data_IF_971785694273
#
_entry.id   IF_971785694273
#
_cell.length_a   1.000
_cell.length_b   1.000
_cell.length_c   1.000
_cell.angle_alpha   90.00
_cell.angle_beta   90.00
_cell.angle_gamma   90.00
#
_symmetry.space_group_name_H-M   'P 1'
#
loop_
_entity.id
_entity.type
_entity.pdbx_description
1 polymer ?
#
# COMPACT_ATOMS: atom_id res chain seq x y z
N UNK A 1 0.62 -14.27 -14.17
CA UNK A 1 0.45 -12.99 -15.35
C UNK A 1 1.18 -11.96 -15.20
N UNK A 2 2.55 -11.57 -16.03
CA UNK A 2 2.98 -10.05 -15.64
C UNK A 2 1.85 -9.23 -16.25
N UNK A 3 1.71 -7.77 -15.79
CA UNK A 3 0.50 -6.84 -16.21
C UNK A 3 1.23 -5.38 -15.58
N UNK A 4 0.74 -4.50 -16.57
CA UNK A 4 1.03 -3.21 -16.33
C UNK A 4 -0.76 -2.80 -15.88
N UNK A 5 -1.17 -1.63 -15.27
CA UNK A 5 -2.61 -0.98 -14.99
C UNK A 5 -2.96 -0.71 -16.26
N UNK A 6 -2.29 -0.41 -17.31
CA UNK A 6 -2.67 -0.27 -18.98
C UNK A 6 -3.51 -1.70 -19.43
N UNK A 7 -2.56 -2.80 -19.56
CA UNK A 7 -3.11 -3.96 -19.61
C UNK A 7 -4.72 -4.31 -19.34
N UNK A 8 -5.51 -4.07 -20.41
CA UNK A 8 -6.89 -4.52 -19.70
C UNK A 8 -7.43 -3.50 -19.47
N UNK A 9 -6.92 -2.26 -18.99
CA UNK A 9 -7.33 -0.91 -18.55
C UNK A 9 -7.90 -1.21 -17.44
N UNK A 10 -6.57 -2.12 -16.24
CA UNK A 10 -7.30 -2.82 -14.71
C UNK A 10 -7.17 -1.68 -13.73
N UNK A 11 -5.98 -0.53 -13.86
CA UNK A 11 -5.48 0.23 -13.18
C UNK A 11 -5.06 1.77 -13.92
N UNK A 12 -6.95 2.38 -13.88
CA UNK A 12 -6.54 3.95 -13.93
C UNK A 12 -5.96 5.17 -13.11
N UNK A 13 -5.46 6.13 -13.92
CA UNK A 13 -4.72 6.82 -12.90
C UNK A 13 -5.46 8.16 -13.24
N UNK A 14 -5.04 9.38 -12.36
CA UNK A 14 -5.37 10.54 -12.95
C UNK A 14 -3.94 11.23 -12.90
N UNK A 15 -3.01 11.79 -13.75
CA UNK A 15 -1.62 12.43 -13.45
C UNK A 15 -2.00 13.71 -12.81
N UNK A 16 -1.13 13.40 -11.69
CA UNK A 16 -0.83 14.30 -10.80
C UNK A 16 -0.38 15.87 -10.68
N UNK A 17 -1.45 16.75 -10.38
CA UNK A 17 -1.37 18.19 -10.38
C UNK A 17 0.19 18.52 -9.90
N UNK A 18 1.09 19.53 -10.41
CA UNK A 18 1.60 20.16 -9.71
C UNK A 18 1.39 20.95 -8.24
N UNK A 19 2.15 20.48 -7.54
CA UNK A 19 2.30 20.80 -5.82
C UNK A 19 2.93 21.98 -5.61
N UNK A 20 2.32 22.50 -4.40
CA UNK A 20 3.06 23.35 -3.84
C UNK A 20 3.86 22.84 -2.79
N UNK A 21 5.43 23.02 -2.78
CA UNK A 21 6.62 22.48 -1.87
C UNK A 21 7.09 23.88 -1.76
N UNK A 22 7.51 24.17 -0.04
CA UNK A 22 7.97 25.17 0.36
C UNK A 22 9.70 24.77 0.33
N UNK A 23 10.14 25.59 -0.12
CA UNK A 23 11.52 25.71 -1.00
C UNK A 23 12.11 26.47 0.62
N UNK A 24 13.08 25.54 0.87
CA UNK A 24 14.01 26.18 2.10
C UNK A 24 15.12 27.11 1.69
N UNK A 25 15.75 26.55 -0.04
CA UNK A 25 16.22 27.57 -0.19
C UNK A 25 16.08 29.30 -0.90
N UNK A 26 14.62 28.77 -1.27
CA UNK A 26 14.14 29.97 -2.11
C UNK A 26 13.21 30.81 -0.81
N UNK A 27 13.33 30.54 -0.18
CA UNK A 27 12.55 30.88 1.69
C UNK A 27 10.96 31.14 1.34
N UNK A 28 10.18 30.17 0.02
CA UNK A 28 8.36 30.51 -0.53
C UNK A 28 8.37 28.96 -0.95
N UNK A 29 7.38 28.82 -1.47
CA UNK A 29 6.41 27.96 -1.96
C UNK A 29 6.61 27.91 -3.40
N UNK A 30 7.42 26.65 -3.87
CA UNK A 30 7.46 26.76 -5.03
C UNK A 30 6.22 25.69 -5.94
N UNK A 31 6.09 25.90 -7.07
CA UNK A 31 5.53 24.80 -7.56
C UNK A 31 6.46 23.47 -8.28
N UNK A 32 6.26 22.26 -7.62
CA UNK A 32 6.84 21.19 -8.24
C UNK A 32 5.67 20.39 -9.04
N UNK A 33 6.25 20.30 -10.44
CA UNK A 33 5.71 19.01 -11.24
C UNK A 33 6.77 17.55 -11.16
N UNK A 34 6.06 17.14 -10.71
CA UNK A 34 7.03 15.48 -10.58
C UNK A 34 6.55 14.74 -12.34
N UNK A 35 5.88 15.40 -12.78
CA UNK A 35 5.74 15.01 -14.21
C UNK A 35 4.97 13.89 -14.39
N UNK A 36 5.36 12.50 -15.01
CA UNK A 36 4.28 11.52 -15.38
C UNK A 36 4.21 10.66 -14.29
N UNK A 37 3.47 11.37 -13.11
CA UNK A 37 3.36 10.40 -12.02
C UNK A 37 1.66 10.28 -11.88
N UNK A 38 1.02 9.11 -11.32
CA UNK A 38 -0.32 8.86 -11.28
C UNK A 38 -0.59 8.66 -9.95
N UNK A 39 -1.80 9.41 -9.82
CA UNK A 39 -2.61 8.93 -8.75
C UNK A 39 -4.22 8.73 -8.62
N UNK A 40 -3.80 7.80 -7.51
CA UNK A 40 -5.18 6.44 -7.86
C UNK A 40 -6.09 7.06 -6.58
N UNK A 41 -7.38 6.72 -6.87
CA UNK A 41 -8.76 6.51 -6.20
C UNK A 41 -9.74 5.77 -6.23
N UNK A 42 -10.33 5.33 -5.34
CA UNK A 42 -11.50 4.47 -5.18
C UNK A 42 -12.33 3.67 -6.57
N UNK A 43 -12.40 4.59 -7.53
CA UNK A 43 -13.09 3.80 -8.71
C UNK A 43 -11.65 3.52 -9.94
N UNK A 44 -10.12 3.70 -9.16
CA UNK A 44 -9.36 3.75 -10.68
C UNK A 44 -9.24 1.74 -10.81
N UNK A 45 -9.24 0.98 -10.02
CA UNK A 45 -9.45 -0.59 -10.43
C UNK A 45 -10.64 -0.68 -10.54
N UNK A 46 -10.29 -1.65 -12.03
CA UNK A 46 -11.90 -2.75 -12.30
C UNK A 46 -11.26 -4.25 -12.04
N UNK A 47 -12.64 -3.57 -10.89
CA UNK A 47 -12.30 -5.31 -9.68
C UNK A 47 -12.93 -6.47 -10.37
N UNK A 48 -14.06 -5.82 -11.85
CA UNK A 48 -14.72 -7.22 -11.75
C UNK A 48 -13.61 -7.92 -13.37
N UNK A 49 -13.11 -6.91 -14.13
CA UNK A 49 -12.53 -7.74 -14.77
C UNK A 49 -11.29 -8.36 -13.86
N UNK A 50 -10.32 -7.65 -12.95
CA UNK A 50 -9.88 -8.68 -12.35
C UNK A 50 -10.08 -10.17 -11.24
N UNK A 51 -11.52 -9.95 -10.90
CA UNK A 51 -12.08 -11.28 -10.41
C UNK A 51 -11.71 -12.33 -11.54
N UNK A 52 -12.40 -11.80 -12.82
CA UNK A 52 -12.68 -12.58 -14.09
C UNK A 52 -11.37 -13.83 -14.23
N UNK A 53 -9.78 -12.87 -14.15
CA UNK A 53 -8.41 -13.60 -13.92
C UNK A 53 -8.32 -14.20 -12.70
N UNK A 54 -8.85 -13.78 -11.62
CA UNK A 54 -8.57 -15.04 -10.15
C UNK A 54 -9.12 -16.34 -10.60
N UNK A 55 -10.44 -16.29 -11.37
CA UNK A 55 -11.57 -17.30 -11.33
C UNK A 55 -10.95 -18.08 -12.63
N UNK A 56 -10.25 -17.63 -13.51
CA UNK A 56 -9.21 -18.54 -14.41
C UNK A 56 -8.13 -19.21 -13.94
N UNK A 57 -7.99 -18.98 -12.28
CA UNK A 57 -6.56 -19.57 -11.93
C UNK A 57 -5.84 -18.70 -12.06
N UNK A 58 -5.41 -17.33 -12.72
CA UNK A 58 -4.15 -16.45 -12.63
C UNK A 58 -3.87 -16.35 -11.63
N UNK A 59 -2.30 -15.98 -11.13
CA UNK A 59 -2.34 -15.01 -10.39
C UNK A 59 -1.57 -13.73 -10.94
N UNK A 60 -2.43 -12.60 -11.08
CA UNK A 60 -2.00 -11.25 -11.77
C UNK A 60 -0.74 -10.71 -10.49
N UNK A 61 0.28 -10.23 -11.64
CA UNK A 61 1.32 -9.38 -10.99
C UNK A 61 1.38 -8.61 -11.35
N UNK A 62 1.45 -7.32 -10.82
CA UNK A 62 1.12 -5.86 -11.53
C UNK A 62 2.73 -5.40 -11.18
N UNK A 63 3.11 -4.37 -12.34
CA UNK A 63 4.21 -3.35 -12.20
C UNK A 63 3.27 -2.01 -11.53
N UNK A 64 4.52 -1.17 -11.39
CA UNK A 64 4.21 0.13 -10.53
C UNK A 64 3.85 1.07 -12.18
N UNK A 65 3.57 0.74 -13.03
CA UNK A 65 3.23 1.53 -14.01
C UNK A 65 1.33 1.28 -14.26
N UNK A 66 0.76 2.44 -14.65
CA UNK A 66 -0.80 2.57 -14.51
C UNK A 66 -0.88 3.55 -15.89
N UNK A 67 -2.20 3.99 -16.08
CA UNK A 67 -2.10 4.57 -17.23
C UNK A 67 -3.41 6.02 -16.93
N UNK A 68 -3.70 7.19 -18.18
CA UNK A 68 -4.50 7.97 -17.33
C UNK A 68 -5.70 7.53 -18.47
N UNK A 69 -6.25 6.28 -19.23
CA UNK A 69 -6.82 6.05 -20.35
C UNK A 69 -7.45 6.63 -21.41
N UNK A 70 -6.09 7.56 -21.85
CA UNK A 70 -5.83 8.34 -22.84
C UNK A 70 -4.64 8.09 -23.85
N UNK A 71 -4.12 6.86 -23.03
CA UNK A 71 -2.81 6.72 -24.12
C UNK A 71 -1.90 7.30 -23.31
N UNK A 72 -1.67 7.78 -22.16
CA UNK A 72 -0.61 8.26 -21.48
C UNK A 72 -0.39 7.28 -20.36
N UNK A 73 1.13 6.74 -20.16
CA UNK A 73 1.59 5.82 -19.02
C UNK A 73 2.06 6.76 -18.20
N UNK A 74 1.95 6.37 -16.62
CA UNK A 74 2.00 7.19 -15.68
C UNK A 74 2.68 6.30 -14.56
N UNK A 75 3.87 6.76 -13.68
CA UNK A 75 4.43 5.66 -12.85
C UNK A 75 3.93 6.32 -11.51
N UNK A 76 3.15 5.17 -10.73
CA UNK A 76 2.25 4.77 -9.71
C UNK A 76 3.41 4.66 -8.18
N UNK A 77 2.88 4.76 -7.35
CA UNK A 77 3.81 4.11 -6.28
C UNK A 77 3.51 2.51 -5.67
N UNK A 78 3.85 1.58 -6.08
CA UNK A 78 3.68 0.51 -5.53
C UNK A 78 2.73 0.18 -4.22
N UNK A 79 3.07 0.47 -2.98
CA UNK A 79 2.26 -0.04 -2.11
C UNK A 79 1.15 1.03 -2.28
N UNK A 80 0.64 2.11 -3.14
CA UNK A 80 -0.41 2.83 -3.11
C UNK A 80 -1.72 1.74 -4.29
N UNK A 81 -0.68 1.46 -5.61
CA UNK A 81 -1.36 0.02 -6.05
C UNK A 81 -1.99 -1.16 -5.28
N UNK A 82 -0.95 -1.84 -4.50
CA UNK A 82 -1.23 -2.58 -3.66
C UNK A 82 -2.76 -2.09 -2.50
N UNK A 83 -2.43 -1.55 -1.63
CA UNK A 83 -3.20 -0.83 -1.12
C UNK A 83 -4.67 -1.18 -1.97
N UNK A 84 -5.20 0.25 -3.15
CA UNK A 84 -6.17 0.14 -3.84
C UNK A 84 -6.78 -0.95 -4.43
N UNK A 85 -5.65 -1.99 -4.81
CA UNK A 85 -6.20 -3.17 -5.53
C UNK A 85 -6.83 -3.93 -4.42
N UNK A 86 -6.31 -4.19 -3.19
CA UNK A 86 -7.29 -4.98 -2.21
C UNK A 86 -8.52 -4.57 -1.38
N UNK A 87 -8.27 -2.83 -1.54
CA UNK A 87 -9.81 -1.98 -0.89
C UNK A 87 -10.64 -2.84 -2.40
N UNK A 88 -10.68 -2.45 -3.69
CA UNK A 88 -11.09 -2.69 -4.50
C UNK A 88 -11.77 -4.30 -4.73
N UNK A 89 -10.95 -5.27 -3.90
CA UNK A 89 -11.15 -6.43 -3.96
C UNK A 89 -11.93 -6.44 -3.21
N UNK A 90 -11.85 -5.84 -1.94
CA UNK A 90 -12.80 -6.66 -0.48
C UNK A 90 -14.07 -6.19 -1.01
N UNK A 91 -14.47 -5.62 -1.88
CA UNK A 91 -15.67 -5.46 -2.19
C UNK A 91 -16.86 -6.73 -2.68
N UNK A 92 -15.63 -7.75 -2.98
CA UNK A 92 -16.03 -9.10 -3.73
C UNK A 92 -15.10 -10.05 -2.95
N UNK A 93 -14.31 -10.24 -1.90
CA UNK A 93 -13.80 -11.15 -1.57
C UNK A 93 -13.18 -10.80 -0.22
N UNK A 94 -13.31 -11.63 0.73
CA UNK A 94 -12.27 -11.62 2.12
C UNK A 94 -10.85 -11.39 1.76
N UNK A 95 -10.31 -9.87 1.71
CA UNK A 95 -8.96 -9.55 1.60
C UNK A 95 -8.08 -8.93 2.78
N UNK A 96 -6.88 -9.62 2.97
CA UNK A 96 -5.38 -9.21 3.40
C UNK A 96 -4.80 -8.46 2.54
N UNK A 97 -4.00 -7.68 2.87
CA UNK A 97 -3.21 -7.14 2.36
C UNK A 97 -1.73 -6.90 3.02
N UNK A 98 -0.66 -7.59 2.63
CA UNK A 98 0.57 -7.99 2.94
C UNK A 98 1.53 -7.02 2.72
N UNK A 99 2.36 -6.07 3.20
CA UNK A 99 3.83 -5.66 2.70
C UNK A 99 4.56 -6.43 3.45
N UNK A 100 5.51 -6.69 2.45
CA UNK A 100 6.82 -7.53 2.91
C UNK A 100 7.69 -6.68 2.50
N UNK A 101 9.18 -6.49 3.83
CA UNK A 101 9.63 -5.13 3.78
C UNK A 101 11.22 -6.03 3.81
N UNK A 102 12.20 -5.29 4.06
CA UNK A 102 13.72 -5.91 5.08
C UNK A 102 13.90 -6.21 6.30
N UNK A 103 12.35 -5.22 7.25
CA UNK A 103 12.63 -5.53 8.80
C UNK A 103 11.59 -6.93 8.87
N UNK A 104 12.00 -7.43 10.04
CA UNK A 104 11.05 -8.69 10.53
C UNK A 104 9.32 -8.15 10.93
N UNK A 105 9.39 -6.80 10.71
CA UNK A 105 7.14 -5.98 11.06
C UNK A 105 7.76 -4.79 11.68
N UNK A 106 6.84 -4.36 12.30
CA UNK A 106 7.04 -3.19 13.22
C UNK A 106 8.04 -3.52 14.72
N UNK A 107 8.79 -2.79 14.91
CA UNK A 107 9.35 -3.01 16.45
C UNK A 107 9.54 -2.20 17.16
N UNK A 108 9.36 -2.46 18.20
CA UNK A 108 9.90 -1.64 19.33
C UNK A 108 11.04 -1.03 19.77
N UNK A 109 12.27 -1.63 19.16
CA UNK A 109 13.68 -1.14 19.10
C UNK A 109 13.93 -1.80 17.56
N UNK A 110 14.52 -0.63 16.74
CA UNK A 110 14.25 -0.37 15.14
C UNK A 110 15.64 -1.41 14.78
N UNK A 111 16.90 -1.39 15.98
CA UNK A 111 17.99 -2.38 15.76
C UNK A 111 17.58 -4.16 16.41
N UNK A 112 16.71 -4.05 16.98
CA UNK A 112 16.77 -5.53 17.52
C UNK A 112 14.99 -5.91 17.12
N UNK A 113 15.39 -7.21 16.16
CA UNK A 113 14.28 -7.86 15.37
C UNK A 113 13.64 -8.30 16.47
N UNK A 114 14.04 -9.18 17.95
CA UNK A 114 13.93 -9.81 18.47
C UNK A 114 12.30 -8.83 19.26
N UNK A 115 12.23 -7.80 19.11
CA UNK A 115 11.27 -6.39 19.84
C UNK A 115 9.97 -6.66 18.72
N UNK A 116 9.76 -7.19 17.86
CA UNK A 116 9.05 -7.51 17.01
C UNK A 116 7.34 -7.21 17.81
N UNK A 117 6.69 -6.79 17.45
CA UNK A 117 5.24 -5.99 17.64
C UNK A 117 4.23 -6.92 17.25
N UNK A 118 3.26 -8.51 17.60
CA UNK A 118 3.10 -9.15 16.73
C UNK A 118 1.86 -8.93 16.27
N UNK A 119 1.14 -7.81 16.67
CA UNK A 119 -0.38 -7.25 16.71
C UNK A 119 0.31 -5.40 16.92
N UNK A 120 -1.29 -5.21 16.54
CA UNK A 120 -1.16 -3.64 16.48
C UNK A 120 -2.92 -3.17 15.88
N UNK A 121 -3.49 -2.69 16.96
CA UNK A 121 -4.97 -2.41 16.55
C UNK A 121 -4.75 -0.09 16.99
N UNK A 122 -5.92 0.40 16.02
CA UNK A 122 -5.76 1.44 16.61
C UNK A 122 -5.48 2.33 17.66
N UNK A 123 -5.97 2.01 19.20
CA UNK A 123 -5.91 2.04 20.13
C UNK A 123 -4.30 2.01 20.35
N UNK A 124 -3.69 0.76 20.43
CA UNK A 124 -2.38 0.81 20.24
C UNK A 124 -1.55 1.84 19.68
N UNK A 125 -1.56 1.51 18.18
CA UNK A 125 -0.85 2.67 17.17
C UNK A 125 -1.25 3.79 17.59
N UNK A 126 -1.73 4.53 18.47
CA UNK A 126 -1.79 6.13 18.68
C UNK A 126 -1.58 5.95 20.00
N UNK A 127 -0.90 4.98 20.78
CA UNK A 127 -0.16 4.77 21.58
C UNK A 127 1.72 4.95 21.36
N UNK A 128 1.74 3.94 20.65
CA UNK A 128 3.29 3.73 20.03
C UNK A 128 3.40 5.45 19.50
N UNK A 129 2.70 5.71 18.76
CA UNK A 129 3.22 7.11 17.83
C UNK A 129 2.94 7.82 18.96
N UNK A 130 2.26 8.22 19.83
CA UNK A 130 2.81 8.80 20.82
C UNK A 130 3.85 8.57 21.42
N UNK A 131 4.26 7.96 21.79
CA UNK A 131 5.43 7.51 22.81
C UNK A 131 7.04 7.59 21.70
N UNK A 132 6.56 8.19 20.18
CA UNK A 132 7.53 7.61 19.42
C UNK A 132 8.54 6.82 19.29
N UNK A 133 7.92 5.88 19.24
CA UNK A 133 8.46 4.29 18.67
C UNK A 133 8.42 3.99 17.53
N UNK A 134 7.10 4.11 16.93
CA UNK A 134 6.72 4.39 15.61
C UNK A 134 7.69 5.34 14.76
N UNK A 135 8.86 5.23 13.76
CA UNK A 135 9.78 6.14 13.12
C UNK A 135 8.84 6.58 12.09
N UNK A 136 9.05 8.04 12.42
CA UNK A 136 8.29 9.02 10.93
C UNK A 136 7.85 8.52 9.36
N UNK A 137 9.05 7.95 8.81
CA UNK A 137 8.76 6.94 8.01
C UNK A 137 7.94 5.97 8.09
N UNK A 138 7.53 4.90 8.88
CA UNK A 138 6.77 4.06 8.82
C UNK A 138 5.07 4.23 9.53
N UNK A 139 5.05 5.72 10.38
CA UNK A 139 4.06 6.46 10.09
C UNK A 139 2.76 6.42 8.59
N UNK A 140 3.49 6.82 7.52
CA UNK A 140 2.44 7.10 6.57
C UNK A 140 2.05 5.74 6.32
N UNK A 141 2.93 4.58 6.41
CA UNK A 141 2.29 3.30 5.83
C UNK A 141 1.49 2.66 6.72
N UNK A 142 1.66 2.96 8.28
CA UNK A 142 0.47 2.73 9.05
C UNK A 142 -0.96 3.35 8.91
N UNK A 143 -0.62 4.35 8.46
CA UNK A 143 -1.99 5.30 8.49
C UNK A 143 -2.57 4.81 7.72
N UNK A 144 -2.12 4.32 6.39
CA UNK A 144 -2.99 4.05 4.97
C UNK A 144 -3.26 2.71 5.37
N UNK A 145 -2.59 1.68 6.31
CA UNK A 145 -2.77 0.47 6.41
C UNK A 145 -3.97 0.57 7.20
N UNK A 146 -4.36 1.29 8.03
CA UNK A 146 -5.73 1.55 9.02
C UNK A 146 -6.49 1.78 8.03
N UNK A 147 -6.28 2.72 7.46
CA UNK A 147 -7.28 3.40 6.50
C UNK A 147 -7.67 1.89 5.42
N UNK A 148 -6.92 1.69 4.93
CA UNK A 148 -7.03 0.48 4.13
C UNK A 148 -8.21 -0.66 4.62
N UNK A 149 -7.84 -0.88 6.19
CA UNK A 149 -9.10 -1.63 7.24
C UNK A 149 -10.46 -0.90 7.30
N UNK A 150 -10.21 0.12 7.31
CA UNK A 150 -11.15 0.90 7.73
C UNK A 150 -12.42 0.72 6.45
N UNK A 151 -11.65 0.82 4.80
CA UNK A 151 -12.30 0.53 3.92
C UNK A 151 -12.98 -0.84 3.56
N UNK A 152 -12.43 -1.90 4.53
CA UNK A 152 -13.12 -2.96 4.43
C UNK A 152 -12.01 -4.39 4.24
N UNK A 153 -10.91 -3.78 4.31
CA UNK A 153 -9.92 -5.21 4.59
C UNK A 153 -9.93 -5.98 6.13
N UNK A 154 -10.10 -7.06 5.57
CA UNK A 154 -10.03 -8.21 6.59
C UNK A 154 -8.70 -7.89 7.63
N UNK A 155 -7.36 -7.40 6.94
CA UNK A 155 -5.85 -7.32 7.98
C UNK A 155 -5.12 -6.83 6.74
N UNK A 156 -4.18 -5.57 7.54
CA UNK A 156 -3.07 -5.43 6.74
C UNK A 156 -2.11 -6.60 7.53
N UNK A 157 -0.72 -6.89 7.14
CA UNK A 157 0.16 -7.93 7.42
C UNK A 157 1.76 -6.70 7.33
N UNK A 158 2.47 -6.72 8.00
CA UNK A 158 4.13 -6.39 7.56
C UNK A 158 5.03 -7.35 8.52
N UNK A 159 5.74 -7.61 7.10
CA UNK A 159 6.75 -8.65 7.72
C UNK A 159 8.30 -8.89 6.60
N UNK A 160 9.34 -9.32 6.84
CA UNK A 160 10.54 -9.79 6.13
C UNK A 160 9.62 -10.90 5.12
N UNK A 161 10.38 -10.52 3.90
CA UNK A 161 9.97 -11.02 2.60
C UNK A 161 9.97 -12.46 2.47
N UNK A 162 11.59 -12.52 3.49
CA UNK A 162 12.19 -14.41 3.83
C UNK A 162 11.18 -14.98 4.41
N UNK A 163 10.23 -14.52 5.50
CA UNK A 163 9.27 -15.03 6.23
C UNK A 163 7.64 -15.00 5.71
N UNK A 164 7.69 -15.04 4.45
CA UNK A 164 6.28 -14.94 3.76
C UNK A 164 5.56 -16.21 3.85
N UNK A 165 6.12 -17.85 3.87
CA UNK A 165 5.73 -18.75 4.43
C UNK A 165 5.04 -19.05 5.18
N UNK A 166 5.50 -18.12 6.39
CA UNK A 166 4.79 -18.27 7.87
C UNK A 166 3.75 -17.63 8.23
N UNK A 167 3.13 -16.82 7.03
CA UNK A 167 1.66 -16.11 6.63
C UNK A 167 0.41 -16.83 7.57
N UNK A 168 0.49 -18.55 6.79
CA UNK A 168 -0.53 -18.88 7.25
C UNK A 168 -0.91 -19.66 8.86
N UNK A 169 0.68 -19.68 9.13
CA UNK A 169 1.28 -20.08 10.96
C UNK A 169 0.07 -19.17 11.67
N UNK A 170 0.23 -17.47 10.87
CA UNK A 170 -0.17 -16.59 11.79
C UNK A 170 1.21 -15.83 12.68
N UNK A 171 2.29 -16.61 12.00
CA UNK A 171 3.20 -16.03 12.59
C UNK A 171 4.27 -15.32 11.67
N UNK A 172 4.06 -14.49 10.78
CA UNK A 172 4.36 -13.37 9.93
C UNK A 172 4.03 -11.87 10.44
N UNK A 173 5.13 -11.72 10.89
CA UNK A 173 5.54 -10.32 10.96
C UNK A 173 4.42 -9.12 11.82
N UNK A 174 4.43 -8.47 11.56
CA UNK A 174 3.02 -7.31 12.45
C UNK A 174 1.34 -7.40 11.53
N UNK A 175 0.85 -7.64 12.96
CA UNK A 175 -0.70 -7.61 11.86
C UNK A 175 -1.18 -6.61 12.71
N UNK A 176 -2.47 -6.26 11.64
CA UNK A 176 -2.97 -4.72 11.64
C UNK A 176 -4.31 -5.48 11.64
N UNK A 177 -4.89 -4.74 12.63
CA UNK A 177 -6.52 -5.00 12.64
C UNK A 177 -7.38 -3.62 13.32
N UNK A 178 -8.57 -4.06 13.41
CA UNK A 178 -9.87 -3.22 13.53
C UNK A 178 -9.48 -3.32 15.34
#
# INVERSE_FOLDING_TARGET
>A
IGLTGADGNFIRAKKRQPVKVYSEEKGADILVDYGFVGDLDDTSVDSEALSKLLELGFTPVFSAITHDGKGQLLNTNADTIASIIAVSMAKLYETSLIYCFEKAGVLMNVEDDSTLIKSINPPYYHELKRQGIINEGMIPKLDNAFEAIDQGLKEVCIGKSDSLSSLNEHNFGTRLTK
#
